data_IF_857078726429
#
_entry.id   IF_857078726429
#
_cell.length_a   1.000
_cell.length_b   1.000
_cell.length_c   1.000
_cell.angle_alpha   90.00
_cell.angle_beta   90.00
_cell.angle_gamma   90.00
#
_symmetry.space_group_name_H-M   'P 1'
#
loop_
_entity.id
_entity.type
_entity.pdbx_description
1 polymer ?
#
# COMPACT_ATOMS: atom_id res chain seq x y z
N UNK A 1 -10.31 12.84 5.80
CA UNK A 1 -9.71 13.79 4.89
C UNK A 1 -9.04 13.79 3.66
N UNK A 2 -7.98 13.23 3.29
CA UNK A 2 -7.28 12.84 1.99
C UNK A 2 -7.90 12.15 1.13
N UNK A 3 -8.79 10.45 1.77
CA UNK A 3 -10.05 10.29 1.29
C UNK A 3 -10.70 10.95 0.11
N UNK A 4 -11.14 11.76 0.66
CA UNK A 4 -12.04 13.09 0.52
C UNK A 4 -11.86 14.32 -0.81
N UNK A 5 -10.37 14.70 -0.45
CA UNK A 5 -9.79 15.36 -1.48
C UNK A 5 -9.40 14.87 -2.55
N UNK A 6 -8.93 13.57 -2.69
CA UNK A 6 -8.42 12.35 -3.49
C UNK A 6 -10.31 12.25 -4.44
N UNK A 7 -11.23 11.93 -3.69
CA UNK A 7 -12.35 12.09 -4.35
C UNK A 7 -12.92 12.62 -4.89
N UNK A 8 -12.42 14.35 -4.56
CA UNK A 8 -13.18 15.42 -5.17
C UNK A 8 -11.82 15.82 -6.26
N UNK A 9 -11.16 15.05 -6.69
CA UNK A 9 -9.72 15.01 -7.86
C UNK A 9 -8.38 16.14 -7.54
N UNK A 10 -9.00 16.85 -6.11
CA UNK A 10 -7.61 17.26 -5.44
C UNK A 10 -6.18 16.08 -4.92
N UNK A 11 -5.19 15.93 -5.47
CA UNK A 11 -4.33 15.03 -5.39
C UNK A 11 -3.57 14.94 -3.95
N UNK A 12 -4.03 14.15 -3.23
CA UNK A 12 -3.53 14.52 -1.85
C UNK A 12 -1.92 13.11 -2.04
N UNK A 13 -1.98 12.49 -3.03
CA UNK A 13 -0.89 11.11 -2.93
C UNK A 13 -2.00 10.42 -2.01
N UNK A 14 -1.46 9.31 -1.89
CA UNK A 14 -1.75 7.86 -1.42
C UNK A 14 -2.25 8.27 -0.49
N UNK A 15 -3.45 7.46 0.39
CA UNK A 15 -4.48 8.15 1.72
C UNK A 15 -3.57 7.44 2.65
N UNK A 16 -2.47 8.01 3.58
CA UNK A 16 -1.88 7.26 4.35
C UNK A 16 -2.24 8.01 5.71
N UNK A 17 -3.37 8.98 5.99
CA UNK A 17 -3.53 9.48 7.28
C UNK A 17 -2.76 10.68 7.77
N UNK A 18 -1.61 10.86 6.78
CA UNK A 18 -0.41 11.95 7.26
C UNK A 18 -1.30 13.18 6.52
N UNK A 19 -1.09 14.52 7.45
CA UNK A 19 -0.79 15.54 6.95
C UNK A 19 0.38 16.40 6.24
N UNK A 20 0.79 15.45 5.34
CA UNK A 20 2.32 16.02 4.85
C UNK A 20 2.12 16.86 3.69
N UNK A 21 3.16 17.82 2.99
CA UNK A 21 3.38 18.54 1.72
C UNK A 21 2.60 17.99 1.11
N UNK A 22 1.68 17.16 0.27
CA UNK A 22 1.35 16.91 -0.53
C UNK A 22 0.07 16.99 -0.22
N UNK A 23 -0.64 16.68 0.98
CA UNK A 23 -2.06 16.76 1.61
C UNK A 23 -2.52 18.20 2.25
N UNK A 24 -1.17 18.80 2.05
CA UNK A 24 -1.21 20.51 2.95
C UNK A 24 -1.78 21.20 0.68
N UNK A 25 -0.81 20.65 0.24
CA UNK A 25 -1.18 20.99 -1.51
C UNK A 25 -2.54 20.71 -1.65
N UNK A 26 -3.04 19.39 -1.94
CA UNK A 26 -4.04 19.06 -2.45
C UNK A 26 -5.67 20.52 -1.40
N UNK A 27 -5.09 20.25 -0.44
CA UNK A 27 -6.04 20.91 0.63
C UNK A 27 -6.10 22.77 0.37
N UNK A 28 -4.82 23.35 -0.19
CA UNK A 28 -4.43 24.65 -0.67
C UNK A 28 -5.47 24.75 -1.72
N UNK A 29 -5.37 23.58 -2.90
CA UNK A 29 -6.22 23.89 -3.99
C UNK A 29 -7.57 23.33 -4.25
N UNK A 30 -8.30 22.75 -2.94
CA UNK A 30 -9.40 22.94 -2.66
C UNK A 30 -9.63 23.74 -1.88
N UNK A 31 -9.16 24.49 -1.27
CA UNK A 31 -9.77 25.98 -0.46
C UNK A 31 -10.00 26.99 -1.87
N UNK A 32 -9.16 26.66 -2.30
CA UNK A 32 -8.75 27.58 -3.75
C UNK A 32 -10.04 27.68 -4.86
N UNK A 33 -10.53 26.35 -5.03
CA UNK A 33 -11.45 26.13 -5.31
C UNK A 33 -13.33 26.42 -4.97
N UNK A 34 -12.78 26.40 -3.85
CA UNK A 34 -14.29 26.62 -2.66
C UNK A 34 -14.37 27.94 -2.70
N UNK A 35 -13.51 29.27 -3.66
CA UNK A 35 -13.29 30.72 -3.14
C UNK A 35 -12.76 30.90 -1.35
N UNK A 36 -12.04 29.76 -0.47
CA UNK A 36 -12.06 30.22 0.94
C UNK A 36 -10.30 30.46 0.60
N UNK A 37 -10.08 30.64 1.83
CA UNK A 37 -8.39 31.27 1.87
C UNK A 37 -7.26 30.26 1.99
N UNK A 38 -6.51 30.05 0.95
CA UNK A 38 -6.11 29.13 0.91
C UNK A 38 -4.57 29.39 1.26
N UNK A 39 -4.65 28.41 2.67
CA UNK A 39 -3.49 28.94 3.56
C UNK A 39 -2.99 27.45 3.54
N UNK A 40 -3.56 26.03 3.56
CA UNK A 40 -3.53 24.91 4.15
C UNK A 40 -3.60 24.48 5.15
N UNK A 41 -4.51 25.13 6.03
CA UNK A 41 -4.93 25.14 7.41
C UNK A 41 -6.34 24.17 7.20
N UNK A 42 -6.21 22.93 8.06
CA UNK A 42 -7.70 22.21 8.24
C UNK A 42 -8.57 22.44 9.18
N UNK A 43 -9.03 23.40 8.86
CA UNK A 43 -10.14 24.57 10.10
C UNK A 43 -11.46 23.08 10.49
N UNK A 44 -12.06 23.52 10.93
CA UNK A 44 -13.81 22.65 11.29
C UNK A 44 -14.39 22.89 10.07
N UNK A 45 -14.71 24.35 10.12
CA UNK A 45 -15.60 24.53 8.34
C UNK A 45 -14.82 24.33 7.11
N UNK A 46 -13.41 24.02 6.88
CA UNK A 46 -12.80 23.76 6.11
C UNK A 46 -13.58 21.95 6.17
N UNK A 47 -13.29 21.12 7.01
CA UNK A 47 -13.78 20.19 6.94
C UNK A 47 -15.06 19.92 6.87
N UNK A 48 -16.28 20.66 7.28
CA UNK A 48 -17.49 20.66 6.84
C UNK A 48 -17.86 20.85 5.38
N UNK A 49 -17.61 21.86 4.66
CA UNK A 49 -17.42 22.34 3.47
C UNK A 49 -16.83 21.07 2.72
N UNK A 50 -15.95 20.42 3.07
CA UNK A 50 -15.24 19.24 2.16
C UNK A 50 -16.19 17.98 2.35
N UNK A 51 -16.95 18.10 3.30
CA UNK A 51 -17.76 16.50 3.66
C UNK A 51 -19.15 16.96 2.37
N UNK A 52 -19.49 18.04 2.55
CA UNK A 52 -20.84 18.97 1.55
C UNK A 52 -20.29 18.87 0.55
N UNK A 53 -19.19 19.16 0.05
CA UNK A 53 -19.01 18.53 -1.55
C UNK A 53 -18.56 17.52 -1.76
N UNK A 54 -18.15 16.82 -0.93
CA UNK A 54 -18.13 15.22 -1.06
C UNK A 54 -19.68 13.86 -1.52
N UNK A 55 -20.27 14.43 -0.12
CA UNK A 55 -21.92 14.16 -0.63
C UNK A 55 -22.27 14.07 -2.17
N UNK A 56 -22.29 15.90 -2.77
CA UNK A 56 -22.76 15.93 -4.08
C UNK A 56 -21.94 15.24 -5.31
N UNK A 57 -20.57 14.76 -5.05
CA UNK A 57 -19.92 14.04 -5.89
C UNK A 57 -19.86 12.77 -6.50
N UNK A 58 -21.09 12.06 -5.96
CA UNK A 58 -21.84 11.00 -6.46
C UNK A 58 -21.09 9.62 -5.88
N UNK A 59 -21.65 7.97 -6.13
CA UNK A 59 -21.22 7.00 -5.78
C UNK A 59 -19.95 6.12 -6.49
N UNK A 60 -19.40 6.62 -7.68
CA UNK A 60 -18.72 5.97 -7.86
C UNK A 60 -17.26 5.72 -7.48
N UNK A 61 -16.52 4.19 -7.84
CA UNK A 61 -15.11 4.64 -7.47
C UNK A 61 -14.45 5.93 -7.74
N UNK A 62 -13.56 6.51 -6.62
CA UNK A 62 -13.43 7.77 -6.44
C UNK A 62 -11.81 7.40 -7.00
N UNK A 63 -11.57 8.77 -7.82
CA UNK A 63 -10.36 8.76 -8.79
C UNK A 63 -9.23 8.48 -8.39
N UNK A 64 -9.00 7.91 -6.97
CA UNK A 64 -8.11 7.28 -6.94
C UNK A 64 -7.83 5.66 -7.40
N UNK A 65 -9.21 5.00 -7.46
CA UNK A 65 -9.06 3.80 -7.67
C UNK A 65 -8.87 3.81 -9.28
N UNK A 66 -9.33 4.65 -10.09
CA UNK A 66 -9.55 5.10 -11.65
C UNK A 66 -7.88 5.02 -11.82
N UNK A 67 -7.13 6.20 -10.93
CA UNK A 67 -5.57 6.26 -11.39
C UNK A 67 -4.76 4.99 -11.09
N UNK A 68 -5.24 4.39 -9.94
CA UNK A 68 -4.19 3.26 -9.56
C UNK A 68 -4.71 1.70 -10.40
N UNK A 69 -5.73 2.50 -11.06
CA UNK A 69 -5.95 1.61 -12.24
C UNK A 69 -5.25 1.85 -13.63
N UNK A 70 -4.93 3.17 -14.05
CA UNK A 70 -4.15 3.04 -14.90
C UNK A 70 -3.08 3.46 -14.90
N UNK A 71 -2.24 3.50 -13.64
CA UNK A 71 -1.24 3.18 -13.03
C UNK A 71 -0.47 1.73 -13.07
N UNK A 72 -1.31 1.13 -12.85
CA UNK A 72 -1.24 -0.60 -12.49
C UNK A 72 -1.66 -1.18 -14.35
N UNK A 73 -1.62 -0.47 -15.29
CA UNK A 73 -2.03 -0.39 -16.57
C UNK A 73 -1.11 -1.42 -17.33
N UNK A 74 0.35 -0.54 -17.11
CA UNK A 74 1.23 -0.85 -17.86
C UNK A 74 2.43 -1.88 -16.65
N UNK A 75 2.75 -3.19 -17.13
CA UNK A 75 4.30 -4.09 -16.63
C UNK A 75 5.24 -3.27 -16.21
N UNK A 76 5.79 -3.38 -15.04
CA UNK A 76 6.85 -3.10 -14.26
C UNK A 76 7.95 -4.21 -14.45
N UNK A 77 9.43 -3.88 -15.60
CA UNK A 77 9.79 -4.51 -15.37
C UNK A 77 11.01 -4.90 -13.66
N UNK A 78 11.24 -5.79 -14.05
CA UNK A 78 11.84 -6.30 -12.53
C UNK A 78 12.65 -5.75 -12.14
N UNK A 79 13.56 -4.93 -12.99
CA UNK A 79 14.82 -4.48 -12.85
C UNK A 79 14.41 -2.89 -12.04
N UNK A 80 13.35 -2.86 -12.79
CA UNK A 80 13.50 -0.88 -12.49
C UNK A 80 12.33 -0.92 -11.43
N UNK A 81 11.48 -2.19 -10.78
CA UNK A 81 10.49 -2.36 -10.28
C UNK A 81 11.76 -1.91 -8.62
N UNK A 82 10.76 -0.62 -7.66
CA UNK A 82 10.76 -0.22 -6.43
C UNK A 82 10.21 -0.91 -5.85
N UNK A 83 10.92 -1.96 -4.88
CA UNK A 83 10.27 -2.54 -3.94
C UNK A 83 10.67 -2.15 -2.10
N UNK A 84 9.48 -2.20 -1.89
CA UNK A 84 10.11 -1.43 -0.20
C UNK A 84 9.22 -3.10 0.14
N UNK A 85 10.28 -3.37 1.79
CA UNK A 85 9.95 -4.66 2.38
C UNK A 85 9.97 -4.12 3.94
N UNK A 86 8.68 -4.00 4.34
CA UNK A 86 8.48 -3.22 5.59
C UNK A 86 8.85 -4.19 6.28
N UNK A 87 9.39 -4.41 7.89
CA UNK A 87 9.51 -5.18 8.97
C UNK A 87 8.98 -4.57 10.42
N UNK A 88 7.74 -5.04 10.91
CA UNK A 88 7.37 -5.05 12.34
C UNK A 88 8.38 -6.20 13.04
N UNK A 89 7.79 -6.22 14.49
CA UNK A 89 8.20 -6.38 15.75
C UNK A 89 8.52 -7.94 15.82
N UNK A 90 9.93 -8.39 15.65
CA UNK A 90 9.82 -10.32 15.43
C UNK A 90 10.11 -11.00 14.40
N UNK A 91 9.71 -9.64 12.95
CA UNK A 91 10.36 -10.16 11.46
C UNK A 91 11.45 -10.53 10.91
N UNK A 92 12.83 -9.45 11.50
CA UNK A 92 14.02 -9.37 11.26
C UNK A 92 14.46 -10.62 10.64
N UNK A 93 14.62 -12.02 11.12
CA UNK A 93 14.83 -12.93 10.11
C UNK A 93 14.33 -13.03 8.61
N UNK A 94 12.94 -12.86 8.89
CA UNK A 94 11.96 -12.97 7.74
C UNK A 94 12.19 -11.63 6.87
N UNK A 95 12.34 -10.98 6.87
CA UNK A 95 12.62 -9.67 6.27
C UNK A 95 13.99 -10.03 5.61
N UNK A 96 15.01 -9.98 6.46
CA UNK A 96 16.61 -10.76 5.73
C UNK A 96 16.13 -11.79 4.49
N UNK A 97 15.69 -12.66 5.25
CA UNK A 97 15.51 -13.74 3.84
C UNK A 97 14.31 -13.06 2.89
N UNK A 98 13.80 -12.36 2.78
CA UNK A 98 13.01 -11.75 2.07
C UNK A 98 13.50 -10.67 1.05
N UNK A 99 14.55 -9.79 1.66
CA UNK A 99 15.29 -9.23 1.23
C UNK A 99 16.73 -9.84 0.56
N UNK A 100 17.07 -10.64 0.52
CA UNK A 100 18.41 -11.57 0.42
C UNK A 100 17.88 -12.08 -1.03
N UNK A 101 16.38 -12.71 -1.32
CA UNK A 101 15.63 -13.30 -2.02
C UNK A 101 15.70 -11.68 -3.39
N UNK A 102 14.59 -11.11 -2.86
CA UNK A 102 14.51 -10.00 -3.49
C UNK A 102 15.36 -8.64 -4.43
N UNK A 103 16.06 -8.89 -3.79
CA UNK A 103 17.00 -8.36 -3.89
C UNK A 103 18.36 -8.61 -5.58
N UNK A 104 18.02 -10.62 -5.67
CA UNK A 104 18.54 -11.07 -7.09
C UNK A 104 17.60 -10.83 -7.81
N UNK A 105 16.49 -10.21 -7.87
CA UNK A 105 15.47 -10.09 -8.67
C UNK A 105 15.23 -9.07 -9.16
N UNK A 106 14.88 -7.96 -8.18
CA UNK A 106 14.39 -6.48 -7.75
C UNK A 106 15.64 -5.95 -7.18
N UNK A 107 16.48 -5.52 -8.30
CA UNK A 107 17.82 -4.57 -8.01
C UNK A 107 17.67 -3.69 -6.96
N UNK A 108 16.41 -2.82 -7.33
CA UNK A 108 15.90 -1.48 -6.54
C UNK A 108 15.05 -1.67 -4.97
N UNK A 109 15.25 -3.22 -4.41
CA UNK A 109 14.35 -3.48 -3.27
C UNK A 109 15.24 -3.06 -2.19
N UNK A 110 14.39 -2.58 -0.90
CA UNK A 110 15.12 -2.13 0.44
C UNK A 110 13.65 -2.21 1.15
N UNK A 111 14.57 -2.75 2.25
CA UNK A 111 13.83 -2.63 3.80
C UNK A 111 13.64 -1.15 4.54
N UNK A 112 12.72 -1.71 5.28
CA UNK A 112 12.24 -0.44 6.36
C UNK A 112 11.90 -1.42 7.97
N UNK A 113 12.22 -0.61 8.99
CA UNK A 113 11.84 -1.18 10.10
C UNK A 113 11.17 -0.13 10.76
N UNK A 114 9.98 -0.14 11.81
CA UNK A 114 9.72 0.38 12.24
C UNK A 114 7.86 0.68 12.68
N UNK A 115 7.64 1.67 12.84
CA UNK A 115 5.79 1.73 12.76
C UNK A 115 5.29 1.90 11.20
N UNK A 116 3.87 2.16 11.77
CA UNK A 116 3.06 1.66 10.12
C UNK A 116 3.36 3.62 9.65
N UNK A 117 3.50 4.51 10.35
CA UNK A 117 3.83 5.99 9.71
C UNK A 117 5.09 5.89 8.85
N UNK A 118 6.01 4.93 9.18
CA UNK A 118 7.86 5.00 9.01
C UNK A 118 7.67 4.27 7.86
N UNK A 119 6.72 3.15 8.09
CA UNK A 119 6.93 2.01 6.59
C UNK A 119 5.87 3.04 5.25
N UNK A 120 5.04 3.59 5.43
CA UNK A 120 4.13 4.64 4.42
C UNK A 120 4.63 5.59 4.27
N UNK A 121 5.96 6.66 5.41
CA UNK A 121 6.52 7.34 4.75
C UNK A 121 7.83 7.08 3.48
N UNK A 122 8.58 6.03 4.05
CA UNK A 122 9.57 5.33 3.47
C UNK A 122 9.16 4.76 1.88
N UNK A 123 7.99 4.34 1.97
CA UNK A 123 7.23 3.61 0.41
C UNK A 123 7.17 4.62 -0.22
N UNK A 124 6.54 6.16 0.47
CA UNK A 124 5.92 7.10 -0.68
C UNK A 124 7.48 8.06 -0.87
N UNK A 125 8.23 8.54 0.07
CA UNK A 125 10.00 8.98 -0.26
C UNK A 125 10.48 8.09 -1.60
N UNK A 126 10.16 6.86 -0.94
CA UNK A 126 11.32 5.86 -2.39
C UNK A 126 10.71 6.26 -3.72
N UNK A 127 9.31 6.32 -3.76
CA UNK A 127 8.19 5.90 -4.82
C UNK A 127 8.61 4.72 -5.31
N UNK A 128 7.87 3.89 -4.46
CA UNK A 128 7.87 2.46 -4.30
C UNK A 128 6.74 2.22 -5.05
N UNK A 129 6.98 1.12 -6.20
CA UNK A 129 5.72 0.70 -7.31
C UNK A 129 5.09 -0.07 -6.32
N UNK A 130 5.61 -1.07 -5.23
CA UNK A 130 5.02 -2.01 -4.47
C UNK A 130 5.63 -1.69 -2.79
N UNK A 131 4.64 -1.91 -1.51
CA UNK A 131 5.08 -2.15 -0.67
C UNK A 131 4.54 -4.15 0.28
N UNK A 132 5.26 -4.18 0.90
CA UNK A 132 4.98 -5.91 1.25
C UNK A 132 5.22 -5.15 2.76
N UNK A 133 4.39 -5.77 3.65
CA UNK A 133 4.34 -5.69 5.47
C UNK A 133 4.85 -6.77 5.65
N UNK A 134 5.59 -7.55 6.79
CA UNK A 134 5.39 -8.43 7.69
C UNK A 134 5.09 -8.44 9.16
N UNK A 135 4.70 -8.97 9.67
CA UNK A 135 4.81 -8.82 10.79
C UNK A 135 4.20 -10.57 11.86
N UNK A 136 4.42 -10.28 12.90
CA UNK A 136 4.26 -11.63 13.66
C UNK A 136 2.61 -11.58 13.91
N UNK A 137 2.56 -13.29 13.56
CA UNK A 137 0.96 -13.56 14.40
C UNK A 137 1.49 -14.53 15.53
N UNK A 138 0.60 -13.95 16.62
CA UNK A 138 0.28 -15.60 17.34
C UNK A 138 -0.66 -16.36 17.28
N UNK A 139 -1.13 -16.47 16.04
CA UNK A 139 -1.93 -17.44 15.48
C UNK A 139 -1.51 -18.41 14.65
N UNK A 140 -2.09 -19.90 14.25
CA UNK A 140 -1.30 -20.71 13.45
C UNK A 140 -1.70 -20.68 12.11
N UNK A 141 -2.16 -19.30 11.78
CA UNK A 141 -2.68 -19.06 10.34
C UNK A 141 -1.54 -18.20 9.77
N UNK A 142 -1.63 -17.75 8.40
CA UNK A 142 -0.81 -17.43 7.97
C UNK A 142 -2.12 -15.87 6.86
N UNK A 143 -2.45 -14.43 7.83
CA UNK A 143 -3.14 -13.74 6.99
C UNK A 143 -2.33 -12.46 6.26
N UNK A 144 -3.65 -12.17 5.75
CA UNK A 144 -3.02 -11.39 4.55
C UNK A 144 -3.50 -10.14 4.03
N UNK A 145 -3.32 -8.82 4.51
CA UNK A 145 -4.10 -7.56 4.69
C UNK A 145 -4.17 -6.41 3.47
N UNK A 146 -5.10 -5.54 3.22
CA UNK A 146 -4.41 -4.73 1.98
C UNK A 146 -4.91 -3.42 2.37
N UNK A 147 -4.63 -2.35 2.03
CA UNK A 147 -5.25 -0.74 2.26
C UNK A 147 -6.31 -0.97 1.32
N UNK A 148 -7.54 -1.58 2.10
CA UNK A 148 -8.84 -0.99 1.90
C UNK A 148 -9.80 -0.09 3.21
N UNK A 149 -10.50 0.78 3.25
CA UNK A 149 -11.45 1.52 3.53
C UNK A 149 -12.76 1.96 2.82
N UNK A 150 -13.58 1.74 3.89
CA UNK A 150 -15.22 2.25 3.31
C UNK A 150 -15.40 2.95 2.02
N UNK A 151 -14.79 3.38 1.04
CA UNK A 151 -14.79 4.70 0.07
C UNK A 151 -13.51 4.12 -1.06
N UNK A 152 -12.40 3.49 -0.85
CA UNK A 152 -11.02 2.73 -1.09
C UNK A 152 -10.71 1.52 -0.86
N UNK A 153 -10.67 0.47 -2.35
CA UNK A 153 -10.46 -0.47 -2.19
C UNK A 153 -8.86 -1.13 -2.95
N UNK A 154 -7.56 -0.61 -2.51
CA UNK A 154 -6.60 -0.92 -3.22
C UNK A 154 -6.57 -2.06 -4.37
N UNK A 155 -6.79 -1.64 -6.05
CA UNK A 155 -7.29 -3.26 -7.08
C UNK A 155 -5.60 -3.94 -7.06
N UNK A 156 -4.13 -3.20 -7.22
CA UNK A 156 -3.64 -3.95 -7.16
C UNK A 156 -2.74 -4.44 -6.13
N UNK A 157 -3.23 -4.05 -4.94
CA UNK A 157 -2.85 -4.77 -2.97
C UNK A 157 -3.63 -5.24 -3.49
N UNK A 158 -4.54 -5.78 -3.82
CA UNK A 158 -5.67 -7.09 -3.72
C UNK A 158 -5.19 -8.38 -4.67
N UNK A 159 -5.26 -8.04 -6.13
CA UNK A 159 -4.37 -8.80 -6.79
C UNK A 159 -3.05 -9.63 -6.52
N UNK A 160 -2.65 -8.69 -5.90
CA UNK A 160 -0.73 -9.16 -5.91
C UNK A 160 -1.15 -9.94 -4.75
N UNK A 161 -1.75 -9.99 -3.76
CA UNK A 161 -2.00 -11.10 -2.46
C UNK A 161 -3.20 -11.82 -2.97
N UNK A 162 -3.91 -11.78 -4.18
CA UNK A 162 -4.81 -12.76 -4.71
C UNK A 162 -3.89 -13.87 -5.02
N UNK A 163 -2.71 -14.13 -5.65
CA UNK A 163 -1.54 -14.64 -6.41
C UNK A 163 -0.70 -14.93 -5.05
N UNK A 164 0.17 -14.02 -3.95
CA UNK A 164 0.56 -14.66 -3.07
C UNK A 164 -0.13 -15.62 -2.49
N UNK A 165 -1.46 -15.79 -1.90
CA UNK A 165 -2.75 -16.54 -1.30
C UNK A 165 -2.73 -18.15 -2.14
N UNK A 166 -2.71 -17.91 -3.62
CA UNK A 166 -2.73 -18.58 -4.66
C UNK A 166 -1.45 -19.70 -4.56
N UNK A 167 -0.82 -19.03 -4.46
CA UNK A 167 0.71 -19.78 -4.29
C UNK A 167 0.73 -20.69 -2.98
N UNK A 168 -0.32 -20.64 -2.29
CA UNK A 168 -0.62 -21.50 -0.89
C UNK A 168 -1.83 -22.31 -0.99
N UNK A 169 -2.19 -23.45 -0.33
CA UNK A 169 -3.83 -24.20 0.07
C UNK A 169 -4.35 -22.45 0.64
N UNK A 170 -4.01 -21.23 1.19
CA UNK A 170 -4.55 -20.87 2.13
C UNK A 170 -5.05 -19.29 1.46
N UNK A 171 -5.86 -18.57 2.06
CA UNK A 171 -6.83 -17.42 1.88
C UNK A 171 -6.40 -16.56 2.74
N UNK A 172 -6.71 -15.01 2.55
CA UNK A 172 -7.48 -14.28 1.17
C UNK A 172 -6.55 -12.86 1.43
N UNK A 173 -6.71 -12.36 0.66
CA UNK A 173 -5.72 -11.32 -0.06
C UNK A 173 -5.26 -9.67 0.13
N UNK A 174 -4.31 -9.03 0.40
CA UNK A 174 -3.44 -8.59 0.38
C UNK A 174 -2.11 -8.23 1.40
N UNK A 175 -0.69 -7.55 0.89
CA UNK A 175 0.35 -7.89 1.41
C UNK A 175 0.72 -7.48 3.02
N UNK A 176 0.05 -8.04 4.05
CA UNK A 176 0.10 -8.04 5.81
C UNK A 176 0.79 -8.86 6.30
N UNK A 177 1.63 -9.92 5.92
CA UNK A 177 1.89 -11.31 6.01
C UNK A 177 2.07 -11.42 7.65
N UNK A 178 0.79 -11.58 8.41
CA UNK A 178 0.87 -11.94 9.99
C UNK A 178 1.19 -13.80 9.55
N UNK A 179 1.99 -13.84 10.46
CA UNK A 179 2.85 -15.50 10.60
C UNK A 179 2.58 -15.96 12.03
N UNK A 180 2.12 -17.21 12.43
CA UNK A 180 2.55 -17.79 13.78
C UNK A 180 3.47 -18.31 14.45
N UNK A 181 3.74 -18.85 15.47
CA UNK A 181 4.44 -19.27 17.08
C UNK A 181 5.82 -19.35 16.32
N UNK A 182 6.92 -18.31 16.74
CA UNK A 182 8.56 -18.64 16.08
C UNK A 182 9.13 -20.08 16.26
N UNK A 183 8.60 -20.73 16.44
CA UNK A 183 8.75 -22.35 16.56
C UNK A 183 8.90 -22.99 15.02
N UNK A 184 8.07 -22.62 14.24
CA UNK A 184 6.81 -23.10 13.38
C UNK A 184 7.88 -22.43 12.36
N UNK A 185 7.41 -21.03 12.31
CA UNK A 185 8.29 -20.04 11.30
C UNK A 185 9.55 -19.92 10.87
N UNK A 186 10.89 -20.27 11.68
CA UNK A 186 12.50 -19.99 11.52
C UNK A 186 12.45 -20.92 10.10
N UNK A 187 11.97 -22.52 10.40
CA UNK A 187 11.88 -23.40 9.29
C UNK A 187 11.79 -23.57 8.29
N UNK A 188 10.73 -22.53 7.82
CA UNK A 188 9.78 -22.45 6.83
C UNK A 188 10.23 -20.72 5.74
N UNK A 189 10.96 -19.52 6.94
CA UNK A 189 11.45 -18.20 6.53
C UNK A 189 11.90 -18.47 4.69
N UNK A 190 12.78 -19.53 4.33
CA UNK A 190 13.06 -19.56 3.03
C UNK A 190 11.99 -19.91 1.98
N UNK A 191 11.57 -20.65 2.00
CA UNK A 191 10.21 -20.84 1.47
C UNK A 191 8.92 -19.65 0.94
N UNK A 192 8.93 -19.50 2.79
CA UNK A 192 7.80 -17.99 2.63
C UNK A 192 8.48 -17.06 1.80
N UNK A 193 9.87 -16.44 2.09
CA UNK A 193 10.54 -15.49 1.01
C UNK A 193 10.41 -15.90 -0.61
N UNK A 194 10.40 -16.97 -0.88
CA UNK A 194 10.78 -17.53 -1.84
C UNK A 194 9.12 -17.56 -2.84
N UNK A 195 8.14 -17.64 -2.13
CA UNK A 195 6.64 -18.04 -2.80
C UNK A 195 6.42 -16.38 -3.12
N UNK A 196 6.59 -15.52 -1.83
CA UNK A 196 6.10 -13.95 -2.18
C UNK A 196 7.22 -13.04 -3.16
N UNK A 197 8.68 -13.85 -3.50
CA UNK A 197 9.27 -12.97 -4.81
C UNK A 197 8.32 -13.64 -5.71
N UNK A 198 7.94 -14.82 -5.83
CA UNK A 198 7.50 -15.55 -7.09
C UNK A 198 6.10 -14.52 -7.64
N UNK A 199 5.76 -14.34 -6.72
CA UNK A 199 3.97 -13.81 -6.57
C UNK A 199 4.28 -12.61 -7.73
N UNK A 200 5.60 -11.76 -6.28
CA UNK A 200 5.80 -10.07 -6.69
C UNK A 200 6.02 -10.28 -7.98
N UNK A 201 6.74 -10.87 -8.88
CA UNK A 201 7.48 -11.07 -10.04
C UNK A 201 6.40 -11.37 -10.45
N UNK A 202 5.23 -12.08 -10.56
CA UNK A 202 4.06 -12.33 -11.52
C UNK A 202 2.85 -11.32 -11.59
N UNK A 203 3.04 -10.76 -10.37
CA UNK A 203 2.04 -9.51 -10.07
C UNK A 203 2.59 -8.36 -11.10
N UNK A 204 4.32 -8.17 -11.06
CA UNK A 204 4.90 -6.91 -11.22
C UNK A 204 4.86 -6.97 -13.45
N UNK A 205 4.63 -8.61 -13.52
CA UNK A 205 4.30 -8.81 -15.07
C UNK A 205 3.11 -8.21 -15.64
N UNK A 206 1.71 -8.84 -14.81
CA UNK A 206 0.77 -8.68 -14.95
C UNK A 206 -0.32 -8.17 -13.89
N UNK A 207 -0.54 -7.15 -13.34
CA UNK A 207 -0.65 -6.65 -12.47
C UNK A 207 -2.34 -6.66 -12.03
N UNK A 208 -2.94 -6.62 -13.16
CA UNK A 208 -4.65 -6.52 -13.36
C UNK A 208 -5.00 -8.00 -13.70
N UNK A 209 -4.44 -8.66 -14.64
CA UNK A 209 -5.01 -10.00 -15.16
C UNK A 209 -5.24 -11.16 -14.20
N UNK A 210 -6.71 -11.97 -14.34
CA UNK A 210 -7.26 -12.59 -13.28
C UNK A 210 -6.68 -13.80 -13.68
#
# INVERSE_FOLDING_TARGET
MQTVLNRLGFDCGRVDGIFGPVTKAALVDFQRNIGADANGICTPDTVDVLLRVSSQSGSGPGAAAVREREELGESTPEKTARVVIGGFDGTTDLVRALQHRASAVFPLSTTVEGDVITHAEAANRYGADVYVGLEHSSEDSCTVYFYEVPAFVSIGGKALADRIVATRETRMPAVLCSMGPDTVVRLKNAAIANAVVTSLRDWLAAPLED
#
